data_IF_434233407881
#
_entry.id   IF_434233407881
#
_cell.length_a   1.000
_cell.length_b   1.000
_cell.length_c   1.000
_cell.angle_alpha   90.00
_cell.angle_beta   90.00
_cell.angle_gamma   90.00
#
_symmetry.space_group_name_H-M   'P 1'
#
loop_
_entity.id
_entity.type
_entity.pdbx_description
1 polymer ?
#
# COMPACT_ATOMS: atom_id res chain seq x y z
N UNK A 1 -27.82 -51.05 8.22
CA UNK A 1 -28.04 -49.96 8.99
C UNK A 1 -26.68 -49.17 8.58
N UNK A 2 -25.30 -49.77 8.40
CA UNK A 2 -23.99 -49.20 8.45
C UNK A 2 -23.62 -47.96 7.78
N UNK A 3 -24.49 -48.54 6.37
CA UNK A 3 -24.04 -47.25 5.05
C UNK A 3 -24.49 -45.81 5.18
N UNK A 4 -25.28 -45.91 6.35
CA UNK A 4 -26.12 -44.35 6.61
C UNK A 4 -25.62 -43.82 7.58
N UNK A 5 -24.52 -44.64 8.81
CA UNK A 5 -23.77 -44.13 9.49
C UNK A 5 -22.73 -43.63 9.02
N UNK A 6 -21.91 -44.17 7.72
CA UNK A 6 -20.93 -43.69 7.37
C UNK A 6 -21.02 -42.40 6.30
N UNK A 7 -22.34 -42.89 5.52
CA UNK A 7 -22.56 -41.27 5.15
C UNK A 7 -22.47 -40.20 6.12
N UNK A 8 -23.36 -40.59 6.89
CA UNK A 8 -23.35 -39.85 8.03
C UNK A 8 -22.23 -38.63 8.82
N UNK A 9 -21.49 -39.64 8.81
CA UNK A 9 -19.92 -39.31 9.35
C UNK A 9 -19.15 -38.32 8.44
N UNK A 10 -19.23 -38.83 7.13
CA UNK A 10 -18.83 -38.52 5.42
C UNK A 10 -19.37 -36.85 5.68
N UNK A 11 -20.61 -36.67 5.78
CA UNK A 11 -20.86 -35.38 5.66
C UNK A 11 -21.07 -34.54 6.82
N UNK A 12 -20.96 -35.05 8.04
CA UNK A 12 -20.12 -34.16 9.30
C UNK A 12 -19.08 -33.67 8.88
N UNK A 13 -18.47 -34.64 8.55
CA UNK A 13 -16.87 -34.07 8.11
C UNK A 13 -16.74 -33.32 7.00
N UNK A 14 -17.53 -33.25 5.71
CA UNK A 14 -17.68 -32.49 4.75
C UNK A 14 -17.93 -30.83 5.61
N UNK A 15 -19.31 -30.98 5.90
CA UNK A 15 -19.36 -29.35 6.60
C UNK A 15 -18.52 -29.15 7.31
N UNK A 16 -17.56 -30.12 8.19
CA UNK A 16 -16.79 -29.40 9.38
C UNK A 16 -15.61 -28.49 8.22
N UNK A 17 -15.53 -29.31 7.24
CA UNK A 17 -14.54 -28.82 6.06
C UNK A 17 -14.58 -27.64 5.57
N UNK A 18 -16.03 -27.74 5.17
CA UNK A 18 -16.97 -26.21 4.58
C UNK A 18 -16.97 -24.86 5.86
N UNK A 19 -17.26 -25.45 6.83
CA UNK A 19 -17.10 -24.55 8.28
C UNK A 19 -15.67 -23.92 8.26
N UNK A 20 -14.29 -24.80 8.08
CA UNK A 20 -13.01 -24.20 8.35
C UNK A 20 -12.58 -23.10 7.24
N UNK A 21 -13.04 -23.63 5.98
CA UNK A 21 -12.77 -23.04 4.85
C UNK A 21 -13.46 -21.70 4.76
N UNK A 22 -14.90 -21.63 5.44
CA UNK A 22 -15.71 -20.44 5.30
C UNK A 22 -15.00 -19.46 6.05
N UNK A 23 -14.21 -19.86 7.43
CA UNK A 23 -13.66 -19.01 8.18
C UNK A 23 -12.36 -18.34 7.31
N UNK A 24 -11.50 -19.23 6.90
CA UNK A 24 -10.54 -18.77 6.06
C UNK A 24 -11.02 -17.52 4.87
N UNK A 25 -12.00 -17.72 4.31
CA UNK A 25 -12.37 -17.10 3.53
C UNK A 25 -12.38 -15.77 3.91
N UNK A 26 -13.93 -15.67 5.25
CA UNK A 26 -14.11 -13.86 5.98
C UNK A 26 -12.48 -13.35 5.69
N UNK A 27 -11.67 -14.32 6.58
CA UNK A 27 -10.51 -13.60 6.90
C UNK A 27 -9.89 -12.61 5.92
N UNK A 28 -9.99 -13.81 4.60
CA UNK A 28 -9.14 -13.02 3.38
C UNK A 28 -10.14 -11.91 3.07
N UNK A 29 -11.34 -12.21 2.71
CA UNK A 29 -11.85 -11.25 2.00
C UNK A 29 -12.00 -9.57 2.88
N UNK A 30 -11.62 -9.71 4.39
CA UNK A 30 -11.96 -9.01 5.29
C UNK A 30 -10.34 -8.42 4.79
N UNK A 31 -8.98 -8.77 4.58
CA UNK A 31 -7.73 -8.41 4.43
C UNK A 31 -8.02 -7.29 2.73
N UNK A 32 -8.70 -7.91 1.69
CA UNK A 32 -8.80 -7.63 0.78
C UNK A 32 -9.44 -6.02 0.59
N UNK A 33 -10.76 -6.27 1.46
CA UNK A 33 -11.05 -5.00 1.71
C UNK A 33 -10.64 -4.00 2.18
N UNK A 34 -9.96 -4.10 3.49
CA UNK A 34 -9.01 -3.43 3.89
C UNK A 34 -8.01 -2.62 2.78
N UNK A 35 -6.92 -4.24 1.76
CA UNK A 35 -6.60 -3.59 1.18
C UNK A 35 -7.03 -2.70 0.14
N UNK A 36 -7.96 -2.24 -0.14
CA UNK A 36 -8.72 -2.14 -1.40
C UNK A 36 -9.07 -0.53 -1.00
N UNK A 37 -10.11 -0.49 0.33
CA UNK A 37 -10.28 0.80 1.14
C UNK A 37 -8.70 1.57 1.22
N UNK A 38 -7.96 1.02 1.53
CA UNK A 38 -6.54 1.74 1.59
C UNK A 38 -6.08 2.59 0.17
N UNK A 39 -6.26 1.85 -0.73
CA UNK A 39 -5.80 1.78 -1.96
C UNK A 39 -6.86 2.95 -2.40
N UNK A 40 -7.93 3.28 -2.44
CA UNK A 40 -8.74 4.44 -2.92
C UNK A 40 -8.53 5.52 -1.86
N UNK A 41 -7.89 5.52 -0.66
CA UNK A 41 -7.64 6.57 0.05
C UNK A 41 -6.51 6.89 -0.58
N UNK A 42 -5.38 6.44 -1.17
CA UNK A 42 -4.22 7.15 -1.67
C UNK A 42 -4.05 8.60 -2.45
N UNK A 43 -5.44 8.48 -3.65
CA UNK A 43 -5.36 9.85 -4.40
C UNK A 43 -5.71 10.97 -3.14
N UNK A 44 -6.56 10.76 -2.13
CA UNK A 44 -6.88 12.06 -1.46
C UNK A 44 -5.68 12.21 -0.80
N UNK A 45 -5.03 11.54 -0.29
CA UNK A 45 -4.11 12.24 0.04
C UNK A 45 -2.89 12.77 -0.89
N UNK A 46 -2.86 11.80 -1.43
CA UNK A 46 -2.00 12.93 -2.77
C UNK A 46 -2.18 14.22 -3.33
N UNK A 47 -3.80 14.51 -3.05
CA UNK A 47 -4.39 15.64 -3.61
C UNK A 47 -4.08 16.40 -2.25
N UNK A 48 -4.22 16.43 -1.15
CA UNK A 48 -3.77 16.90 -0.03
C UNK A 48 -2.22 17.52 -0.13
N UNK A 49 -1.22 16.41 -0.52
CA UNK A 49 0.19 17.08 -0.68
C UNK A 49 0.55 17.81 -1.36
N UNK A 50 -0.28 17.76 -2.95
CA UNK A 50 0.02 18.70 -3.82
C UNK A 50 -0.72 19.96 -3.74
N UNK A 51 -2.03 19.98 -2.92
CA UNK A 51 -2.32 21.37 -2.22
C UNK A 51 -1.55 22.01 -1.37
N UNK A 52 -0.93 21.05 -0.45
CA UNK A 52 0.32 21.63 0.22
C UNK A 52 1.62 22.25 -0.59
N UNK A 53 1.84 21.54 -1.30
CA UNK A 53 2.97 21.97 -2.31
C UNK A 53 2.64 23.49 -2.87
N UNK A 54 1.45 23.76 -3.20
CA UNK A 54 1.05 24.87 -3.98
C UNK A 54 0.68 26.30 -3.34
N UNK A 55 0.08 25.98 -2.04
CA UNK A 55 -0.01 26.64 -0.26
C UNK A 55 1.38 27.83 -0.42
N UNK A 56 0.58 28.93 -0.61
CA UNK A 56 1.66 30.37 -0.39
C UNK A 56 1.51 30.80 1.10
N UNK A 57 0.20 30.59 1.29
CA UNK A 57 -0.08 31.10 2.58
C UNK A 57 0.11 30.35 3.65
N UNK A 58 0.55 31.00 4.57
CA UNK A 58 1.82 30.31 6.31
C UNK A 58 0.46 29.69 6.93
N UNK A 59 -0.67 29.78 7.30
CA UNK A 59 -1.61 30.42 8.20
C UNK A 59 -2.13 28.51 7.33
N UNK A 60 -2.48 28.50 6.27
CA UNK A 60 -3.36 27.30 5.75
C UNK A 60 -2.35 26.30 5.46
N UNK A 61 -0.81 26.45 5.34
CA UNK A 61 0.17 25.74 5.12
C UNK A 61 0.07 24.87 6.34
N UNK A 62 0.13 25.56 7.80
CA UNK A 62 0.05 24.84 9.10
C UNK A 62 -1.04 24.28 9.14
N UNK A 63 -2.16 24.33 8.59
CA UNK A 63 -3.66 23.64 8.73
C UNK A 63 -3.51 22.12 8.14
N UNK A 64 -2.99 22.43 6.89
CA UNK A 64 -2.96 21.19 6.28
C UNK A 64 -2.11 20.24 6.28
N UNK A 65 -0.65 20.69 7.31
CA UNK A 65 -0.26 19.96 7.88
C UNK A 65 -0.35 18.83 8.68
N UNK A 66 -1.23 19.46 9.53
CA UNK A 66 -1.89 18.73 10.86
C UNK A 66 -2.20 17.99 10.66
N UNK A 67 -3.43 18.35 9.21
CA UNK A 67 -4.18 17.27 8.47
C UNK A 67 -3.59 15.90 7.79
N UNK A 68 -2.40 16.12 7.39
CA UNK A 68 -1.43 15.16 6.77
C UNK A 68 -1.09 14.36 7.43
N UNK A 69 -0.87 14.64 8.97
CA UNK A 69 0.24 14.27 10.12
C UNK A 69 -0.85 13.24 10.88
N UNK A 70 -2.12 13.93 10.77
CA UNK A 70 -3.12 12.72 11.48
C UNK A 70 -3.55 11.96 10.45
N UNK A 71 -3.42 11.95 9.31
CA UNK A 71 -4.34 11.02 8.77
C UNK A 71 -2.89 9.82 8.50
N UNK A 72 -1.36 10.15 8.52
CA UNK A 72 -0.33 9.52 8.93
C UNK A 72 -0.14 8.50 9.62
N UNK A 73 -0.67 9.58 10.93
CA UNK A 73 -1.31 8.43 12.43
C UNK A 73 -2.02 7.82 11.70
N UNK A 74 -3.11 7.57 11.11
CA UNK A 74 -4.07 6.71 10.97
C UNK A 74 -3.62 5.55 10.04
N UNK A 75 -2.89 5.88 8.93
CA UNK A 75 -2.19 4.83 8.57
C UNK A 75 -0.96 4.19 8.96
N UNK A 76 -0.57 4.56 10.20
CA UNK A 76 0.59 3.55 10.97
C UNK A 76 -0.42 2.92 11.97
N UNK A 77 -1.60 3.03 12.38
CA UNK A 77 -1.96 2.33 13.19
C UNK A 77 -3.05 0.90 12.44
N UNK A 78 -2.76 1.87 10.86
CA UNK A 78 -3.40 0.07 10.30
C UNK A 78 -2.34 -0.21 9.54
N UNK A 79 -1.41 -0.24 10.24
CA UNK A 79 -0.03 -0.82 9.30
C UNK A 79 0.35 -0.13 8.04
N UNK A 80 -0.37 0.79 7.40
CA UNK A 80 0.25 1.30 5.94
C UNK A 80 1.42 1.97 6.44
N UNK A 81 2.59 1.43 5.92
CA UNK A 81 3.94 2.35 5.78
C UNK A 81 3.72 2.89 4.55
N UNK A 82 4.59 4.13 4.67
CA UNK A 82 4.97 4.90 3.27
C UNK A 82 6.23 5.09 2.59
N UNK A 83 6.41 4.47 1.61
CA UNK A 83 7.66 4.34 1.11
C UNK A 83 7.99 5.48 0.03
N UNK A 84 8.92 6.38 1.21
CA UNK A 84 9.57 7.29 0.93
C UNK A 84 11.15 7.12 0.65
N UNK A 85 11.69 7.20 -0.48
CA UNK A 85 12.90 6.99 -0.65
C UNK A 85 14.12 8.31 -0.64
N UNK A 86 14.87 8.20 -0.17
CA UNK A 86 16.41 9.42 -0.14
C UNK A 86 16.60 9.54 -1.96
N UNK A 87 16.84 10.59 -2.02
CA UNK A 87 17.50 11.07 -3.22
C UNK A 87 19.00 10.49 -3.26
N UNK A 88 19.22 9.85 -4.39
CA UNK A 88 20.39 8.98 -4.90
C UNK A 88 20.22 7.57 -3.80
N UNK A 89 19.27 7.14 -3.85
CA UNK A 89 19.13 5.63 -3.21
C UNK A 89 18.97 4.47 -4.23
N UNK A 90 19.58 3.40 -3.97
CA UNK A 90 19.42 2.22 -5.13
C UNK A 90 17.71 2.14 -5.49
N UNK A 91 17.99 2.26 -6.77
CA UNK A 91 16.40 1.36 -7.31
C UNK A 91 15.72 -0.01 -7.38
N UNK A 92 15.16 -0.14 -6.96
CA UNK A 92 14.63 -1.38 -6.24
C UNK A 92 13.25 -1.46 -7.18
N UNK A 93 12.83 -2.37 -8.03
CA UNK A 93 11.68 -2.64 -8.75
C UNK A 93 10.64 -3.26 -7.85
N UNK A 94 11.23 -3.73 -6.77
CA UNK A 94 9.71 -4.17 -6.17
C UNK A 94 9.01 -3.08 -5.30
N UNK A 95 9.74 -2.39 -5.21
CA UNK A 95 8.88 -0.89 -4.55
C UNK A 95 8.84 0.28 -5.39
N UNK A 96 10.00 0.42 -6.16
CA UNK A 96 9.71 1.91 -6.87
C UNK A 96 9.66 1.72 -8.35
N UNK A 97 8.57 2.31 -8.97
CA UNK A 97 8.51 2.15 -10.51
C UNK A 97 9.33 3.43 -11.53
N UNK A 98 9.75 3.27 -11.93
CA UNK A 98 10.80 4.03 -12.80
C UNK A 98 9.62 4.67 -13.83
N UNK A 99 9.14 5.71 -14.13
CA UNK A 99 8.80 6.58 -14.94
C UNK A 99 9.51 7.58 -15.89
N UNK A 100 10.30 7.86 -15.38
CA UNK A 100 11.51 9.16 -16.10
C UNK A 100 12.70 8.51 -15.77
N UNK A 101 13.91 8.53 -17.29
CA UNK A 101 14.90 8.33 -16.88
C UNK A 101 16.26 9.86 -17.05
N UNK A 102 16.79 10.31 -16.30
CA UNK A 102 17.26 11.54 -16.54
C UNK A 102 19.27 11.00 -16.94
N UNK A 103 19.59 11.81 -17.62
CA UNK A 103 20.83 11.56 -18.03
C UNK A 103 21.80 12.01 -17.16
N UNK A 104 22.45 11.81 -16.16
CA UNK A 104 23.42 12.34 -15.39
C UNK A 104 25.17 11.36 -15.29
N UNK A 105 26.00 11.87 -15.95
CA UNK A 105 27.28 11.53 -15.49
C UNK A 105 27.62 10.99 -14.46
N UNK A 106 28.14 9.85 -14.22
CA UNK A 106 28.74 9.27 -12.88
C UNK A 106 27.58 8.52 -11.70
N UNK A 107 26.54 8.39 -12.24
CA UNK A 107 25.45 7.59 -11.68
C UNK A 107 24.03 6.81 -12.10
N UNK A 108 24.90 6.02 -12.29
CA UNK A 108 23.30 4.91 -13.28
C UNK A 108 22.70 4.03 -11.86
N UNK A 109 21.08 3.88 -12.05
CA UNK A 109 20.42 3.24 -11.12
C UNK A 109 20.19 3.75 -9.84
N UNK A 110 20.32 4.87 -10.19
CA UNK A 110 20.00 5.84 -8.29
C UNK A 110 18.50 6.44 -8.85
N UNK A 111 17.80 6.79 -7.49
CA UNK A 111 16.61 7.47 -7.68
C UNK A 111 16.83 8.61 -7.34
N UNK A 112 16.33 9.55 -8.62
CA UNK A 112 16.61 11.26 -8.90
C UNK A 112 15.92 11.72 -8.02
N UNK A 113 14.72 11.65 -8.07
CA UNK A 113 13.41 11.99 -7.22
C UNK A 113 12.36 11.40 -7.51
N UNK A 114 11.58 11.51 -6.48
CA UNK A 114 10.49 10.64 -5.54
C UNK A 114 8.95 11.86 -6.45
N UNK A 115 8.34 11.44 -7.60
CA UNK A 115 7.28 12.23 -8.03
C UNK A 115 5.55 11.99 -6.95
N UNK A 116 5.89 10.49 -7.19
CA UNK A 116 4.62 9.91 -5.98
C UNK A 116 5.01 9.13 -4.84
N UNK A 117 4.79 9.27 -3.95
CA UNK A 117 4.67 8.28 -2.73
C UNK A 117 4.25 6.87 -2.81
N UNK A 118 5.04 6.07 -2.32
CA UNK A 118 4.47 4.42 -2.66
C UNK A 118 4.02 4.69 -0.86
N UNK A 119 3.25 3.19 -1.29
CA UNK A 119 2.17 2.61 0.57
C UNK A 119 2.83 0.87 0.13
N UNK A 120 2.90 0.71 1.58
CA UNK A 120 3.11 -1.03 1.85
C UNK A 120 1.65 -0.89 2.90
N UNK A 121 1.27 -1.91 2.96
CA UNK A 121 0.12 -2.17 3.91
C UNK A 121 0.80 -4.24 4.25
N UNK A 122 0.96 -4.16 5.32
CA UNK A 122 1.36 -5.77 6.36
C UNK A 122 2.44 -6.53 5.30
N UNK A 123 3.74 -5.33 4.95
CA UNK A 123 4.53 -5.67 4.10
C UNK A 123 4.32 -6.22 2.85
N UNK A 124 2.90 -5.86 2.24
CA UNK A 124 2.48 -6.19 0.81
C UNK A 124 2.30 -4.83 0.28
N UNK A 125 3.08 -4.67 -1.34
CA UNK A 125 3.32 -3.55 -1.97
C UNK A 125 1.65 -2.93 -2.17
N UNK A 126 1.22 -1.85 -1.60
CA UNK A 126 -0.25 -1.68 -1.98
C UNK A 126 -0.38 -0.51 -3.26
N UNK A 127 0.90 0.53 -3.51
CA UNK A 127 1.27 1.08 -4.67
C UNK A 127 2.79 1.01 -4.47
N UNK A 128 3.44 0.82 -5.62
CA UNK A 128 5.01 1.61 -6.09
C UNK A 128 5.05 3.00 -5.77
N UNK A 129 6.69 3.62 -5.52
CA UNK A 129 6.68 4.82 -5.27
C UNK A 129 6.60 5.27 -6.79
N UNK A 130 6.94 6.30 -7.49
CA UNK A 130 6.66 6.68 -8.89
C UNK A 130 8.25 7.31 -8.53
N UNK A 131 9.28 7.40 -9.25
CA UNK A 131 10.54 7.87 -8.99
C UNK A 131 10.87 8.16 -10.46
N UNK A 132 11.82 9.61 -10.47
CA UNK A 132 13.17 8.83 -11.55
C UNK A 132 13.90 8.71 -11.07
N UNK A 133 14.44 8.06 -12.24
CA UNK A 133 16.24 6.79 -12.38
C UNK A 133 17.23 7.74 -12.89
N UNK A 134 18.08 7.61 -12.67
CA UNK A 134 19.87 8.20 -13.07
C UNK A 134 20.10 7.33 -14.51
N UNK A 135 19.87 7.17 -15.49
CA UNK A 135 20.97 6.69 -16.64
C UNK A 135 21.94 7.50 -17.64
N UNK A 136 23.26 6.35 -17.15
CA UNK A 136 24.56 6.86 -17.76
C UNK A 136 24.25 7.04 -18.88
#
# INVERSE_FOLDING_TARGET
>A
MDNYKEKYIRLMADMENIKKRCLTDIENIKKIANETMARNFLPIVDSIELIYKNTKSAALKSSIYVTLKLINSVFKNNNISQINPNKFEKYDPNFHQAVISITMPGASNLIFCVLQKGYLINNKVLRPALVSVTCN
#
